data_IF_119093236561
#
_entry.id   IF_119093236561
#
_cell.length_a   1.000
_cell.length_b   1.000
_cell.length_c   1.000
_cell.angle_alpha   90.00
_cell.angle_beta   90.00
_cell.angle_gamma   90.00
#
_symmetry.space_group_name_H-M   'P 1'
#
loop_
_entity.id
_entity.type
_entity.pdbx_description
1 polymer ?
2 non-polymer ?
3 non-polymer ?
4 water ?
#
# COMPACT_ATOMS: atom_id res chain seq x y z
N UNK A 9 -15.68 -6.00 -27.03
CA UNK A 9 -16.80 -6.13 -26.09
C UNK A 9 -16.47 -7.03 -24.92
N UNK A 10 -17.21 -6.87 -23.83
CA UNK A 10 -17.00 -7.67 -22.63
C UNK A 10 -17.75 -9.00 -22.67
N UNK A 11 -17.18 -10.02 -22.00
CA UNK A 11 -17.74 -11.37 -21.91
C UNK A 11 -19.23 -11.34 -21.60
N UNK A 12 -19.93 -12.36 -22.05
CA UNK A 12 -21.34 -12.50 -21.74
C UNK A 12 -21.50 -12.69 -20.23
N UNK A 13 -20.57 -13.45 -19.64
CA UNK A 13 -20.64 -13.81 -18.24
C UNK A 13 -20.47 -12.58 -17.35
N UNK A 14 -19.65 -11.65 -17.83
CA UNK A 14 -19.43 -10.39 -17.13
C UNK A 14 -20.65 -9.49 -17.26
N UNK A 15 -20.99 -9.16 -18.52
CA UNK A 15 -22.16 -8.35 -18.86
C UNK A 15 -23.42 -8.87 -18.20
N UNK A 16 -23.40 -10.15 -17.88
CA UNK A 16 -24.55 -10.74 -17.25
C UNK A 16 -24.83 -10.30 -15.81
N UNK A 17 -23.81 -9.88 -15.08
CA UNK A 17 -23.96 -9.46 -13.68
C UNK A 17 -23.75 -7.98 -13.50
N UNK A 18 -23.08 -7.37 -14.47
CA UNK A 18 -22.62 -6.01 -14.33
C UNK A 18 -22.94 -5.19 -15.55
N UNK A 19 -23.02 -3.88 -15.33
CA UNK A 19 -23.31 -2.94 -16.37
C UNK A 19 -22.14 -2.00 -16.45
N UNK A 20 -21.28 -2.25 -17.44
CA UNK A 20 -20.04 -1.51 -17.58
C UNK A 20 -20.29 -0.03 -17.89
N UNK A 21 -19.69 0.83 -17.09
CA UNK A 21 -19.84 2.27 -17.25
C UNK A 21 -18.50 2.87 -17.70
N UNK A 22 -18.22 4.07 -17.18
CA UNK A 22 -17.05 4.86 -17.57
C UNK A 22 -15.69 4.31 -17.13
N UNK A 23 -14.62 5.00 -17.54
CA UNK A 23 -13.26 4.66 -17.17
C UNK A 23 -12.83 5.47 -15.93
N UNK A 24 -11.91 4.91 -15.16
CA UNK A 24 -11.46 5.57 -13.95
C UNK A 24 -9.93 5.71 -13.92
N UNK A 25 -9.24 4.72 -14.48
CA UNK A 25 -7.78 4.75 -14.61
C UNK A 25 -7.25 3.88 -15.76
N UNK A 26 -5.94 3.99 -16.05
CA UNK A 26 -5.33 3.24 -17.16
C UNK A 26 -3.81 3.02 -17.06
N UNK A 31 -6.20 -0.98 -17.16
CA UNK A 31 -7.34 -0.05 -17.07
C UNK A 31 -8.39 -0.43 -16.02
N UNK A 32 -8.98 0.58 -15.39
CA UNK A 32 -10.05 0.38 -14.40
C UNK A 32 -11.34 1.09 -14.84
N UNK A 33 -12.42 0.32 -14.88
CA UNK A 33 -13.72 0.84 -15.28
C UNK A 33 -14.71 0.87 -14.12
N UNK A 34 -15.63 1.83 -14.17
CA UNK A 34 -16.75 1.82 -13.26
C UNK A 34 -17.85 0.87 -13.78
N UNK A 35 -18.51 0.16 -12.88
CA UNK A 35 -19.60 -0.73 -13.26
C UNK A 35 -20.69 -0.80 -12.17
N UNK A 36 -21.90 -1.22 -12.56
CA UNK A 36 -22.97 -1.44 -11.58
C UNK A 36 -23.32 -2.91 -11.51
N UNK A 37 -23.48 -3.43 -10.30
CA UNK A 37 -23.91 -4.80 -10.12
C UNK A 37 -25.43 -4.90 -10.33
N UNK A 38 -25.86 -5.72 -11.27
CA UNK A 38 -27.29 -5.83 -11.58
C UNK A 38 -28.12 -6.16 -10.34
N UNK A 39 -27.70 -7.18 -9.61
CA UNK A 39 -28.43 -7.67 -8.44
C UNK A 39 -28.87 -6.55 -7.46
N UNK A 40 -28.00 -5.57 -7.25
CA UNK A 40 -28.12 -4.66 -6.12
C UNK A 40 -28.13 -3.19 -6.52
N UNK A 41 -27.71 -2.94 -7.76
CA UNK A 41 -27.60 -1.59 -8.31
C UNK A 41 -26.55 -0.81 -7.56
N UNK A 42 -25.54 -1.50 -7.09
CA UNK A 42 -24.46 -0.87 -6.37
C UNK A 42 -23.26 -0.67 -7.31
N UNK A 43 -22.51 0.42 -7.09
CA UNK A 43 -21.36 0.71 -7.94
C UNK A 43 -20.17 -0.12 -7.51
N UNK A 44 -19.46 -0.66 -8.50
CA UNK A 44 -18.24 -1.42 -8.25
C UNK A 44 -17.16 -0.93 -9.19
N UNK A 45 -15.92 -1.30 -8.89
CA UNK A 45 -14.81 -1.02 -9.81
C UNK A 45 -14.35 -2.32 -10.46
N UNK A 46 -14.11 -2.28 -11.77
CA UNK A 46 -13.62 -3.46 -12.48
C UNK A 46 -12.27 -3.23 -13.16
N UNK A 47 -11.28 -3.96 -12.70
CA UNK A 47 -9.92 -3.89 -13.25
C UNK A 47 -9.76 -4.88 -14.40
N UNK A 48 -9.33 -4.38 -15.54
CA UNK A 48 -9.08 -5.22 -16.70
C UNK A 48 -7.57 -5.38 -16.94
N UNK A 49 -7.18 -6.61 -17.26
CA UNK A 49 -5.78 -6.97 -17.42
C UNK A 49 -5.62 -7.94 -18.57
N UNK A 50 -5.05 -7.48 -19.68
CA UNK A 50 -4.91 -8.30 -20.89
C UNK A 50 -3.80 -9.38 -20.82
N UNK A 51 -3.95 -10.45 -21.59
CA UNK A 51 -2.92 -11.48 -21.64
C UNK A 51 -1.92 -11.23 -22.76
N UNK A 64 1.87 -12.72 -17.63
CA UNK A 64 0.50 -12.28 -17.32
C UNK A 64 -0.16 -13.11 -16.21
N UNK A 65 -0.65 -14.30 -16.56
CA UNK A 65 -1.40 -15.18 -15.65
C UNK A 65 -0.88 -15.29 -14.22
N UNK A 66 0.45 -15.32 -14.06
CA UNK A 66 1.06 -15.56 -12.75
C UNK A 66 0.68 -14.49 -11.72
N UNK A 67 0.93 -13.24 -12.07
CA UNK A 67 0.58 -12.09 -11.22
C UNK A 67 -0.87 -12.06 -10.79
N UNK A 68 -1.74 -12.60 -11.64
CA UNK A 68 -3.17 -12.55 -11.40
C UNK A 68 -3.59 -13.75 -10.55
N UNK A 69 -3.13 -14.94 -10.93
CA UNK A 69 -3.44 -16.14 -10.15
C UNK A 69 -3.16 -15.88 -8.67
N UNK A 70 -2.18 -15.03 -8.41
CA UNK A 70 -1.74 -14.74 -7.04
C UNK A 70 -2.48 -13.55 -6.43
N UNK A 71 -2.57 -12.44 -7.16
CA UNK A 71 -3.35 -11.28 -6.70
C UNK A 71 -4.75 -11.72 -6.25
N UNK A 72 -5.38 -12.59 -7.04
CA UNK A 72 -6.68 -13.13 -6.68
C UNK A 72 -6.49 -14.03 -5.45
N UNK A 73 -5.57 -14.99 -5.56
CA UNK A 73 -5.35 -15.94 -4.48
C UNK A 73 -5.04 -15.21 -3.17
N UNK A 74 -4.41 -14.04 -3.28
CA UNK A 74 -4.16 -13.23 -2.10
C UNK A 74 -5.42 -12.48 -1.63
N UNK A 75 -5.91 -11.58 -2.47
CA UNK A 75 -7.12 -10.81 -2.16
C UNK A 75 -8.25 -11.64 -1.53
N UNK A 76 -8.50 -12.80 -2.13
CA UNK A 76 -9.53 -13.73 -1.65
C UNK A 76 -9.32 -14.06 -0.18
N UNK A 77 -8.06 -14.23 0.20
CA UNK A 77 -7.69 -14.69 1.54
C UNK A 77 -7.54 -13.56 2.56
N UNK A 78 -7.37 -12.33 2.08
CA UNK A 78 -7.11 -11.20 2.97
C UNK A 78 -8.39 -10.59 3.57
N UNK A 79 -8.25 -9.99 4.73
CA UNK A 79 -9.40 -9.45 5.42
C UNK A 79 -9.09 -8.26 6.35
N UNK A 80 -9.11 -7.05 5.81
CA UNK A 80 -8.73 -5.88 6.60
C UNK A 80 -9.39 -4.63 6.03
N UNK A 81 -9.79 -3.69 6.92
CA UNK A 81 -10.50 -2.44 6.57
C UNK A 81 -9.73 -1.62 5.56
N UNK A 82 -8.42 -1.75 5.59
CA UNK A 82 -7.54 -0.90 4.80
C UNK A 82 -6.86 -1.72 3.70
N UNK A 83 -7.49 -2.81 3.33
CA UNK A 83 -7.09 -3.52 2.13
C UNK A 83 -8.30 -3.75 1.23
N UNK A 84 -8.14 -3.49 -0.05
CA UNK A 84 -9.22 -3.64 -1.02
C UNK A 84 -9.73 -5.09 -1.08
N UNK A 85 -11.05 -5.23 -1.11
CA UNK A 85 -11.67 -6.55 -1.17
C UNK A 85 -12.03 -6.89 -2.60
N UNK A 86 -11.96 -8.17 -2.93
CA UNK A 86 -12.36 -8.62 -4.26
C UNK A 86 -13.81 -9.10 -4.21
N UNK A 87 -14.57 -8.79 -5.25
CA UNK A 87 -16.00 -9.09 -5.24
C UNK A 87 -16.31 -10.18 -6.24
N UNK A 88 -15.50 -10.27 -7.28
CA UNK A 88 -15.70 -11.27 -8.31
C UNK A 88 -14.54 -11.29 -9.30
N UNK A 89 -14.45 -12.37 -10.07
CA UNK A 89 -13.37 -12.52 -11.02
C UNK A 89 -13.85 -13.17 -12.32
N UNK A 90 -13.34 -12.69 -13.45
CA UNK A 90 -13.64 -13.23 -14.77
C UNK A 90 -12.42 -13.56 -15.62
N UNK A 91 -12.18 -14.86 -15.82
CA UNK A 91 -11.12 -15.36 -16.68
C UNK A 91 -11.61 -15.48 -18.14
N UNK A 92 -11.21 -14.54 -19.00
CA UNK A 92 -11.70 -14.55 -20.38
C UNK A 92 -10.62 -14.27 -21.43
N UNK A 93 -10.98 -13.48 -22.45
CA UNK A 93 -9.98 -12.98 -23.41
C UNK A 93 -8.98 -12.17 -22.63
N UNK A 94 -9.51 -11.41 -21.67
CA UNK A 94 -8.70 -10.70 -20.71
C UNK A 94 -9.12 -11.12 -19.30
N UNK A 95 -8.54 -10.49 -18.28
CA UNK A 95 -8.89 -10.81 -16.92
C UNK A 95 -9.68 -9.64 -16.35
N UNK A 96 -10.80 -9.94 -15.71
CA UNK A 96 -11.64 -8.91 -15.13
C UNK A 96 -11.70 -9.12 -13.63
N UNK A 97 -11.33 -8.10 -12.88
CA UNK A 97 -11.36 -8.23 -11.44
C UNK A 97 -12.25 -7.16 -10.83
N UNK A 98 -13.23 -7.63 -10.07
CA UNK A 98 -14.27 -6.75 -9.54
C UNK A 98 -13.96 -6.44 -8.08
N UNK A 99 -13.90 -5.14 -7.79
CA UNK A 99 -13.49 -4.70 -6.47
C UNK A 99 -14.42 -3.65 -5.90
N UNK A 100 -14.40 -3.55 -4.58
CA UNK A 100 -14.97 -2.44 -3.88
C UNK A 100 -14.62 -1.18 -4.65
N UNK A 101 -15.49 -0.20 -4.63
CA UNK A 101 -15.18 1.05 -5.29
C UNK A 101 -14.79 2.15 -4.31
N UNK A 102 -13.58 2.67 -4.52
CA UNK A 102 -13.06 3.78 -3.72
C UNK A 102 -13.43 5.09 -4.39
N UNK A 103 -14.13 5.94 -3.67
CA UNK A 103 -14.72 7.12 -4.28
C UNK A 103 -13.79 8.34 -4.28
N UNK A 104 -12.88 8.43 -3.31
CA UNK A 104 -11.93 9.52 -3.25
C UNK A 104 -10.83 9.44 -4.29
N UNK A 105 -10.80 8.32 -5.01
CA UNK A 105 -9.79 8.11 -6.04
C UNK A 105 -8.44 7.78 -5.45
N UNK A 106 -7.37 8.08 -6.20
CA UNK A 106 -6.00 7.77 -5.76
C UNK A 106 -5.45 8.83 -4.81
N UNK A 107 -4.49 8.42 -3.99
CA UNK A 107 -3.81 9.35 -3.12
C UNK A 107 -2.84 10.15 -3.96
N UNK A 108 -2.47 9.59 -5.12
CA UNK A 108 -1.51 10.25 -5.98
C UNK A 108 -2.07 11.57 -6.42
N UNK A 109 -3.35 11.59 -6.75
CA UNK A 109 -4.00 12.80 -7.23
C UNK A 109 -3.97 13.91 -6.18
N UNK A 110 -3.77 13.53 -4.92
CA UNK A 110 -3.79 14.48 -3.82
C UNK A 110 -2.43 15.15 -3.58
N UNK A 111 -1.38 14.63 -4.20
CA UNK A 111 -0.04 15.11 -3.92
C UNK A 111 0.72 15.50 -5.18
N UNK A 112 0.17 15.12 -6.33
CA UNK A 112 0.79 15.43 -7.60
C UNK A 112 0.86 16.94 -7.76
N UNK A 113 1.89 17.41 -8.47
CA UNK A 113 2.12 18.82 -8.62
C UNK A 113 2.18 19.53 -7.28
N UNK A 114 3.31 19.36 -6.60
CA UNK A 114 3.59 19.92 -5.27
C UNK A 114 2.38 20.34 -4.41
N UNK A 115 1.25 19.69 -4.59
CA UNK A 115 0.18 19.81 -3.62
C UNK A 115 0.71 19.18 -2.35
N UNK A 116 0.08 19.48 -1.23
CA UNK A 116 0.49 18.86 0.03
C UNK A 116 -0.65 18.83 1.02
N UNK A 117 -0.76 17.71 1.72
CA UNK A 117 -1.84 17.48 2.66
C UNK A 117 -1.44 18.00 4.03
N UNK A 118 -2.42 18.51 4.77
CA UNK A 118 -2.14 18.99 6.11
C UNK A 118 -1.67 17.83 7.02
N UNK A 119 -0.69 18.11 7.87
CA UNK A 119 -0.11 17.06 8.71
C UNK A 119 -1.15 16.16 9.38
N UNK A 120 -2.22 16.74 9.91
CA UNK A 120 -3.19 15.97 10.69
C UNK A 120 -3.83 14.87 9.85
N UNK A 121 -3.97 15.18 8.57
CA UNK A 121 -4.48 14.27 7.55
C UNK A 121 -3.46 13.20 7.19
N UNK A 122 -2.18 13.58 7.12
CA UNK A 122 -1.14 12.62 6.80
C UNK A 122 -1.07 11.57 7.89
N UNK A 123 -1.21 12.01 9.13
CA UNK A 123 -1.09 11.09 10.23
C UNK A 123 -2.24 10.11 10.10
N UNK A 124 -3.39 10.63 9.73
CA UNK A 124 -4.57 9.79 9.62
C UNK A 124 -4.37 8.71 8.55
N UNK A 125 -3.96 9.14 7.36
CA UNK A 125 -3.68 8.26 6.25
C UNK A 125 -2.56 7.28 6.55
N UNK A 126 -1.43 7.80 7.05
CA UNK A 126 -0.27 6.96 7.26
C UNK A 126 -0.54 5.89 8.31
N UNK A 127 -1.30 6.25 9.32
CA UNK A 127 -1.65 5.29 10.35
C UNK A 127 -2.32 4.07 9.74
N UNK A 128 -3.29 4.33 8.85
CA UNK A 128 -3.95 3.23 8.16
C UNK A 128 -2.99 2.47 7.27
N UNK A 129 -2.12 3.19 6.57
CA UNK A 129 -1.08 2.56 5.77
C UNK A 129 -0.26 1.59 6.62
N UNK A 130 0.14 2.02 7.81
CA UNK A 130 0.90 1.16 8.68
C UNK A 130 0.13 -0.07 9.11
N UNK A 131 -1.12 0.14 9.51
CA UNK A 131 -1.96 -0.97 9.91
C UNK A 131 -2.06 -2.01 8.80
N UNK A 132 -2.41 -1.53 7.61
CA UNK A 132 -2.59 -2.37 6.45
C UNK A 132 -1.36 -3.21 6.15
N UNK A 133 -0.21 -2.54 6.09
CA UNK A 133 1.04 -3.19 5.78
C UNK A 133 1.50 -4.10 6.91
N UNK A 134 1.33 -3.68 8.14
CA UNK A 134 1.66 -4.56 9.22
C UNK A 134 0.87 -5.83 9.06
N UNK A 135 -0.39 -5.68 8.69
CA UNK A 135 -1.30 -6.82 8.50
C UNK A 135 -0.74 -7.81 7.48
N UNK A 136 -0.42 -7.32 6.28
CA UNK A 136 0.22 -8.15 5.27
C UNK A 136 1.44 -8.87 5.82
N UNK A 137 2.27 -8.14 6.53
CA UNK A 137 3.49 -8.70 7.04
C UNK A 137 3.24 -9.81 8.07
N UNK A 138 2.21 -9.66 8.89
CA UNK A 138 1.88 -10.69 9.87
C UNK A 138 1.51 -11.95 9.14
N UNK A 139 0.95 -11.77 7.96
CA UNK A 139 0.43 -12.85 7.14
C UNK A 139 1.37 -13.34 6.07
N UNK A 140 2.67 -13.03 6.19
CA UNK A 140 3.67 -13.51 5.25
C UNK A 140 3.57 -12.96 3.83
N UNK A 141 3.12 -11.71 3.71
CA UNK A 141 2.98 -11.04 2.41
C UNK A 141 3.75 -9.73 2.28
N UNK A 142 4.38 -9.56 1.13
CA UNK A 142 5.17 -8.37 0.83
C UNK A 142 4.61 -7.68 -0.39
N UNK A 143 4.12 -6.46 -0.23
CA UNK A 143 3.48 -5.72 -1.31
C UNK A 143 4.47 -5.37 -2.43
N UNK A 144 5.60 -4.76 -2.10
CA UNK A 144 6.65 -4.54 -3.08
C UNK A 144 6.35 -3.49 -4.14
N UNK A 145 5.16 -2.91 -4.12
CA UNK A 145 4.90 -1.82 -5.04
C UNK A 145 4.06 -0.69 -4.42
N UNK A 146 4.44 -0.26 -3.23
CA UNK A 146 3.69 0.78 -2.54
C UNK A 146 4.04 2.13 -3.11
N UNK A 147 3.03 2.81 -3.64
CA UNK A 147 3.18 4.13 -4.25
C UNK A 147 1.88 4.87 -3.95
N UNK A 148 1.91 6.20 -4.03
CA UNK A 148 0.72 7.05 -3.86
C UNK A 148 -0.49 6.60 -4.68
N UNK A 149 -0.27 5.97 -5.83
CA UNK A 149 -1.38 5.59 -6.70
C UNK A 149 -1.96 4.19 -6.42
N UNK A 150 -1.35 3.48 -5.48
CA UNK A 150 -1.86 2.20 -4.99
C UNK A 150 -2.56 2.38 -3.66
N UNK A 151 -2.69 3.63 -3.21
CA UNK A 151 -3.46 3.95 -2.03
C UNK A 151 -4.73 4.66 -2.49
N UNK A 152 -5.90 4.16 -2.09
CA UNK A 152 -7.17 4.72 -2.51
C UNK A 152 -7.96 5.26 -1.32
N UNK A 153 -8.74 6.30 -1.57
CA UNK A 153 -9.49 6.96 -0.51
C UNK A 153 -10.98 6.62 -0.61
N UNK A 154 -11.61 6.34 0.53
CA UNK A 154 -12.98 5.81 0.54
C UNK A 154 -14.01 6.84 0.07
N UNK A 155 -13.68 8.11 0.22
CA UNK A 155 -14.58 9.19 -0.19
C UNK A 155 -13.83 10.47 -0.50
N UNK A 156 -14.59 11.52 -0.76
CA UNK A 156 -14.02 12.79 -1.16
C UNK A 156 -13.67 13.63 0.06
N UNK A 157 -14.32 13.32 1.17
CA UNK A 157 -13.91 13.88 2.44
C UNK A 157 -12.42 13.61 2.53
N UNK A 158 -11.68 14.54 3.11
CA UNK A 158 -10.29 14.24 3.35
C UNK A 158 -10.20 13.56 4.71
N UNK A 159 -11.36 13.35 5.31
CA UNK A 159 -11.45 12.54 6.52
C UNK A 159 -12.13 11.22 6.19
N UNK A 160 -11.35 10.30 5.64
CA UNK A 160 -11.88 9.04 5.13
C UNK A 160 -10.93 7.86 5.35
N UNK A 161 -11.44 6.66 5.09
CA UNK A 161 -10.61 5.46 5.14
C UNK A 161 -9.81 5.32 3.87
N UNK A 162 -8.59 4.82 4.00
CA UNK A 162 -7.79 4.50 2.83
C UNK A 162 -7.64 2.97 2.69
N UNK A 163 -7.41 2.51 1.46
CA UNK A 163 -7.23 1.08 1.23
C UNK A 163 -6.08 0.85 0.26
N UNK A 164 -5.24 -0.15 0.60
CA UNK A 164 -4.11 -0.55 -0.24
C UNK A 164 -4.56 -1.43 -1.37
N UNK A 165 -3.94 -1.25 -2.52
CA UNK A 165 -4.38 -1.96 -3.71
C UNK A 165 -3.19 -2.38 -4.57
N UNK A 166 -3.46 -3.08 -5.67
CA UNK A 166 -2.46 -3.59 -6.62
C UNK A 166 -1.47 -4.61 -6.06
N UNK A 167 -1.95 -5.83 -5.88
CA UNK A 167 -1.12 -6.87 -5.33
C UNK A 167 -0.43 -7.70 -6.40
N UNK A 168 -0.39 -7.14 -7.62
CA UNK A 168 0.27 -7.79 -8.74
C UNK A 168 1.68 -8.24 -8.43
N UNK A 169 2.43 -7.39 -7.76
CA UNK A 169 3.86 -7.64 -7.54
C UNK A 169 4.22 -8.29 -6.21
N UNK A 170 3.25 -8.55 -5.35
CA UNK A 170 3.52 -9.12 -4.03
C UNK A 170 4.31 -10.42 -4.06
N UNK A 171 5.23 -10.58 -3.12
CA UNK A 171 5.92 -11.83 -2.88
C UNK A 171 5.15 -12.53 -1.77
N UNK A 172 5.38 -13.82 -1.59
CA UNK A 172 4.83 -14.52 -0.43
C UNK A 172 5.92 -15.35 0.23
N UNK A 173 6.23 -14.97 1.47
CA UNK A 173 7.26 -15.62 2.26
C UNK A 173 7.15 -17.16 2.35
N UNK A 176 12.32 -20.07 2.63
CA UNK A 176 12.31 -21.50 2.97
C UNK A 176 13.28 -22.30 2.11
N UNK A 177 13.77 -21.68 1.04
CA UNK A 177 14.81 -22.32 0.23
C UNK A 177 16.04 -22.44 1.10
N UNK A 178 16.54 -21.30 1.54
CA UNK A 178 17.62 -21.24 2.51
C UNK A 178 17.32 -22.13 3.72
N UNK A 179 16.16 -21.92 4.33
CA UNK A 179 15.79 -22.71 5.49
C UNK A 179 16.17 -24.18 5.32
N UNK A 180 15.74 -24.79 4.23
CA UNK A 180 16.08 -26.20 3.95
C UNK A 180 17.59 -26.37 3.67
N UNK A 181 18.07 -25.67 2.64
CA UNK A 181 19.49 -25.65 2.33
C UNK A 181 20.34 -25.66 3.60
N UNK A 182 19.88 -24.94 4.62
CA UNK A 182 20.63 -24.79 5.86
C UNK A 182 20.98 -26.10 6.55
N UNK A 183 19.94 -26.77 7.06
CA UNK A 183 20.16 -27.99 7.85
C UNK A 183 20.60 -29.16 6.98
N UNK A 184 21.82 -29.09 6.48
CA UNK A 184 22.34 -30.11 5.60
C UNK A 184 23.84 -30.06 5.42
N UNK A 185 24.28 -30.58 4.28
CA UNK A 185 25.70 -30.72 3.96
C UNK A 185 26.23 -29.42 3.36
N UNK A 186 26.76 -28.53 4.23
CA UNK A 186 27.32 -27.24 3.79
C UNK A 186 28.63 -27.56 3.10
N UNK A 187 29.01 -28.82 3.25
CA UNK A 187 30.19 -29.36 2.59
C UNK A 187 30.33 -28.87 1.16
N UNK A 188 29.23 -28.79 0.41
CA UNK A 188 29.30 -28.35 -1.00
C UNK A 188 28.64 -27.00 -1.21
N UNK A 189 28.18 -26.41 -0.10
CA UNK A 189 27.49 -25.15 -0.12
C UNK A 189 28.42 -23.98 -0.49
N UNK A 190 28.09 -23.26 -1.57
CA UNK A 190 28.87 -22.11 -1.99
C UNK A 190 28.83 -21.04 -0.91
N UNK A 191 29.93 -20.28 -0.79
CA UNK A 191 30.13 -19.22 0.20
C UNK A 191 29.02 -18.17 0.17
N UNK A 192 28.83 -17.54 -0.99
CA UNK A 192 27.84 -16.47 -1.13
C UNK A 192 26.48 -16.78 -0.48
N UNK A 193 26.18 -18.06 -0.31
CA UNK A 193 24.89 -18.47 0.19
C UNK A 193 24.82 -18.36 1.71
N UNK A 194 25.87 -18.85 2.37
CA UNK A 194 26.06 -18.67 3.82
C UNK A 194 26.11 -17.19 4.22
N UNK A 195 26.80 -16.40 3.42
CA UNK A 195 26.84 -14.98 3.66
C UNK A 195 25.45 -14.38 3.53
N UNK A 196 24.67 -14.95 2.63
CA UNK A 196 23.33 -14.45 2.36
C UNK A 196 22.43 -14.62 3.60
N UNK A 197 22.84 -15.50 4.50
CA UNK A 197 22.07 -15.79 5.71
C UNK A 197 21.86 -14.59 6.65
N UNK A 198 22.91 -13.81 6.89
CA UNK A 198 22.84 -12.73 7.87
C UNK A 198 21.70 -11.78 7.59
N UNK A 199 21.44 -11.56 6.31
CA UNK A 199 20.44 -10.60 5.85
C UNK A 199 19.13 -11.25 5.43
N UNK A 200 19.18 -12.55 5.16
CA UNK A 200 17.98 -13.33 4.85
C UNK A 200 16.85 -13.03 5.81
N UNK A 201 15.64 -12.98 5.28
CA UNK A 201 14.46 -12.88 6.11
C UNK A 201 14.11 -11.46 6.50
N UNK A 202 14.60 -10.50 5.73
CA UNK A 202 14.32 -9.09 5.95
C UNK A 202 13.73 -8.35 4.73
N UNK A 203 13.06 -9.09 3.84
CA UNK A 203 12.53 -8.51 2.60
C UNK A 203 11.45 -7.49 2.83
N UNK A 204 10.65 -7.71 3.86
CA UNK A 204 9.54 -6.83 4.16
C UNK A 204 10.02 -5.40 4.36
N UNK A 205 11.25 -5.23 4.82
CA UNK A 205 11.83 -3.92 5.03
C UNK A 205 11.65 -2.99 3.84
N UNK A 206 11.31 -3.54 2.69
CA UNK A 206 11.26 -2.75 1.48
C UNK A 206 9.97 -1.99 1.35
N UNK A 207 8.94 -2.47 2.05
CA UNK A 207 7.66 -1.80 2.08
C UNK A 207 7.73 -0.69 3.11
N UNK A 208 8.68 -0.80 4.01
CA UNK A 208 8.89 0.25 5.00
C UNK A 208 9.69 1.40 4.39
N UNK A 209 10.62 1.05 3.52
CA UNK A 209 11.25 2.06 2.74
C UNK A 209 10.14 2.83 2.04
N UNK A 210 9.34 2.12 1.27
CA UNK A 210 8.35 2.75 0.40
C UNK A 210 7.37 3.58 1.19
N UNK A 211 7.05 3.14 2.39
CA UNK A 211 6.14 3.90 3.24
C UNK A 211 6.81 5.20 3.60
N UNK A 212 8.11 5.10 3.89
CA UNK A 212 8.93 6.26 4.21
C UNK A 212 8.88 7.27 3.10
N UNK A 213 9.21 6.83 1.89
CA UNK A 213 9.12 7.67 0.70
C UNK A 213 7.73 8.30 0.57
N UNK A 214 6.68 7.51 0.80
CA UNK A 214 5.32 8.03 0.71
C UNK A 214 5.06 9.12 1.76
N UNK A 215 5.40 8.84 3.02
CA UNK A 215 5.16 9.78 4.10
C UNK A 215 5.84 11.13 3.80
N UNK A 216 7.03 11.05 3.19
CA UNK A 216 7.80 12.23 2.79
C UNK A 216 6.97 13.07 1.85
N UNK A 217 6.74 12.55 0.64
CA UNK A 217 5.90 13.22 -0.34
C UNK A 217 4.62 13.81 0.26
N UNK A 218 3.95 13.07 1.11
CA UNK A 218 2.72 13.57 1.72
C UNK A 218 2.94 14.82 2.53
N UNK A 219 3.86 14.74 3.49
CA UNK A 219 4.16 15.84 4.41
C UNK A 219 4.70 17.10 3.71
N UNK A 220 5.57 16.91 2.73
CA UNK A 220 6.30 17.98 2.09
C UNK A 220 5.61 18.51 0.84
N UNK A 221 5.28 17.61 -0.08
CA UNK A 221 4.67 17.97 -1.34
C UNK A 221 5.57 17.42 -2.42
N UNK A 222 6.82 17.19 -2.07
CA UNK A 222 7.84 16.82 -3.06
C UNK A 222 8.56 15.51 -2.70
N UNK A 223 9.07 14.81 -3.73
CA UNK A 223 9.90 13.59 -3.65
C UNK A 223 11.27 13.79 -2.99
N UNK A 224 11.68 12.83 -2.16
CA UNK A 224 12.92 12.78 -1.40
C UNK A 224 14.11 12.53 -2.31
N UNK A 225 13.94 11.66 -3.31
CA UNK A 225 14.98 11.39 -4.28
C UNK A 225 14.49 11.56 -5.70
N UNK A 226 14.46 12.79 -6.19
CA UNK A 226 14.16 13.03 -7.60
C UNK A 226 15.42 13.51 -8.32
N UNK A 227 15.30 13.82 -9.60
CA UNK A 227 16.41 14.33 -10.37
C UNK A 227 16.22 15.81 -10.71
N UNK A 228 15.23 16.42 -10.08
CA UNK A 228 14.95 17.85 -10.23
C UNK A 228 16.03 18.69 -9.54
N UNK A 229 16.84 19.38 -10.36
CA UNK A 229 17.89 20.28 -9.88
C UNK A 229 18.98 19.58 -9.06
N UNK A 230 19.69 18.64 -9.69
CA UNK A 230 20.71 17.86 -9.00
C UNK A 230 21.49 16.99 -9.99
N UNK A 231 22.80 16.90 -9.79
CA UNK A 231 23.68 16.19 -10.72
C UNK A 231 24.11 14.81 -10.21
N UNK A 232 23.73 14.52 -8.97
CA UNK A 232 24.00 13.22 -8.37
C UNK A 232 22.94 12.24 -8.85
N UNK A 233 23.38 11.06 -9.32
CA UNK A 233 22.43 10.09 -9.91
C UNK A 233 21.25 9.80 -8.98
N UNK A 234 20.27 9.07 -9.49
CA UNK A 234 19.14 8.69 -8.65
C UNK A 234 19.50 7.45 -7.86
N UNK A 235 20.13 6.49 -8.53
CA UNK A 235 20.61 5.30 -7.86
C UNK A 235 21.48 5.74 -6.69
N UNK A 236 22.18 6.85 -6.85
CA UNK A 236 23.13 7.25 -5.83
C UNK A 236 22.52 8.00 -4.64
N UNK A 237 21.53 8.85 -4.90
CA UNK A 237 20.75 9.44 -3.80
C UNK A 237 20.14 8.36 -2.90
N UNK A 238 19.60 7.32 -3.52
CA UNK A 238 18.88 6.27 -2.79
C UNK A 238 19.84 5.36 -2.03
N UNK A 239 20.87 4.86 -2.71
CA UNK A 239 21.83 4.01 -2.03
C UNK A 239 22.56 4.76 -0.91
N UNK A 240 23.01 5.99 -1.20
CA UNK A 240 23.58 6.84 -0.16
C UNK A 240 22.62 7.13 1.02
N UNK A 241 21.34 7.30 0.73
CA UNK A 241 20.39 7.71 1.75
C UNK A 241 20.17 9.21 1.80
N UNK A 242 21.03 9.97 1.12
CA UNK A 242 20.95 11.44 1.12
C UNK A 242 19.81 11.96 0.23
N UNK A 243 18.79 12.48 0.86
CA UNK A 243 17.60 12.91 0.16
C UNK A 243 17.54 14.41 0.14
N UNK A 244 17.13 14.97 -1.00
CA UNK A 244 16.87 16.38 -1.11
C UNK A 244 16.00 16.89 0.06
N UNK A 245 16.64 17.48 1.05
CA UNK A 245 15.91 18.09 2.18
C UNK A 245 15.82 19.62 2.15
N UNK A 246 14.64 20.14 1.84
CA UNK A 246 14.38 21.57 1.68
C UNK A 246 13.72 22.15 2.94
N UNK A 247 14.53 22.77 3.81
CA UNK A 247 14.08 23.16 5.16
C UNK A 247 12.96 24.20 5.15
N UNK A 248 12.75 24.88 4.03
CA UNK A 248 11.72 25.91 3.92
C UNK A 248 10.33 25.30 4.05
N UNK A 249 10.09 24.28 3.23
CA UNK A 249 8.85 23.51 3.26
C UNK A 249 8.70 22.76 4.58
N UNK A 250 9.78 22.11 4.99
CA UNK A 250 9.82 21.23 6.17
C UNK A 250 9.70 21.94 7.52
N UNK A 251 9.96 23.25 7.50
CA UNK A 251 9.89 24.04 8.71
C UNK A 251 8.44 24.13 9.16
N UNK A 252 7.53 23.95 8.20
CA UNK A 252 6.09 23.94 8.49
C UNK A 252 5.68 22.63 9.15
N UNK A 253 6.54 21.62 9.02
CA UNK A 253 6.24 20.27 9.53
C UNK A 253 6.90 19.98 10.89
N UNK A 254 6.15 19.29 11.76
CA UNK A 254 6.59 18.99 13.11
C UNK A 254 7.89 18.20 13.11
N UNK A 255 8.58 18.21 14.25
CA UNK A 255 9.81 17.45 14.37
C UNK A 255 9.50 15.96 14.59
N UNK A 256 8.43 15.67 15.34
CA UNK A 256 7.98 14.28 15.54
C UNK A 256 7.74 13.55 14.23
N UNK A 257 7.05 14.22 13.32
CA UNK A 257 6.77 13.67 12.01
C UNK A 257 8.07 13.36 11.24
N UNK A 258 8.81 14.41 10.91
CA UNK A 258 10.10 14.26 10.25
C UNK A 258 11.03 13.26 10.91
N UNK A 259 10.95 13.13 12.23
CA UNK A 259 11.81 12.17 12.92
C UNK A 259 11.54 10.77 12.41
N UNK A 260 10.25 10.47 12.21
CA UNK A 260 9.79 9.17 11.76
C UNK A 260 10.21 8.88 10.32
N UNK A 261 9.93 9.83 9.44
CA UNK A 261 10.37 9.74 8.05
C UNK A 261 11.84 9.33 8.01
N UNK A 262 12.63 9.89 8.93
CA UNK A 262 14.08 9.66 8.95
C UNK A 262 14.41 8.23 9.28
N UNK A 263 13.57 7.64 10.14
CA UNK A 263 13.82 6.31 10.69
C UNK A 263 13.31 5.22 9.74
N UNK A 264 12.47 5.60 8.77
CA UNK A 264 12.00 4.68 7.75
C UNK A 264 12.95 4.72 6.57
N UNK A 265 13.48 5.89 6.30
CA UNK A 265 14.39 6.02 5.19
C UNK A 265 15.82 5.71 5.61
N UNK A 266 15.98 4.67 6.39
CA UNK A 266 17.30 4.13 6.73
C UNK A 266 17.77 3.18 5.63
N UNK A 267 18.99 3.36 5.17
CA UNK A 267 19.56 2.50 4.12
C UNK A 267 19.69 1.01 4.52
N UNK A 268 20.22 0.76 5.71
CA UNK A 268 20.37 -0.59 6.25
C UNK A 268 19.01 -1.14 6.70
N UNK A 269 18.50 -2.18 6.01
CA UNK A 269 17.15 -2.72 6.26
C UNK A 269 16.98 -3.34 7.64
N UNK A 270 18.06 -3.84 8.22
CA UNK A 270 18.03 -4.44 9.56
C UNK A 270 17.85 -3.39 10.66
N UNK A 271 18.35 -2.19 10.40
CA UNK A 271 18.18 -1.04 11.27
C UNK A 271 16.89 -0.28 11.00
N UNK A 272 16.44 -0.32 9.74
CA UNK A 272 15.23 0.37 9.32
C UNK A 272 14.10 0.05 10.28
N UNK A 273 13.17 1.00 10.44
CA UNK A 273 12.00 0.81 11.25
C UNK A 273 11.07 -0.21 10.64
N UNK A 274 10.49 -1.04 11.49
CA UNK A 274 9.48 -1.96 11.04
C UNK A 274 8.14 -1.26 11.16
N UNK A 275 7.10 -1.89 10.64
CA UNK A 275 5.74 -1.35 10.75
C UNK A 275 5.37 -1.13 12.23
N UNK A 276 5.87 -1.99 13.09
CA UNK A 276 5.53 -1.96 14.51
C UNK A 276 6.23 -0.83 15.23
N UNK A 277 7.54 -0.70 15.00
CA UNK A 277 8.29 0.38 15.60
C UNK A 277 7.74 1.72 15.13
N UNK A 278 7.22 1.74 13.91
CA UNK A 278 6.63 2.96 13.38
C UNK A 278 5.34 3.26 14.11
N UNK A 279 4.56 2.21 14.37
CA UNK A 279 3.26 2.36 15.02
C UNK A 279 3.40 2.79 16.47
N UNK A 280 4.58 2.50 17.06
CA UNK A 280 4.95 2.89 18.43
C UNK A 280 5.64 4.25 18.50
N UNK A 281 5.95 4.83 17.36
CA UNK A 281 6.65 6.12 17.33
C UNK A 281 5.80 7.26 17.90
N UNK A 282 6.41 8.14 18.69
CA UNK A 282 5.77 9.35 19.19
C UNK A 282 4.74 9.95 18.21
N UNK A 283 5.10 10.10 16.94
CA UNK A 283 4.21 10.80 16.02
C UNK A 283 2.84 10.17 15.98
N UNK A 284 2.78 8.89 16.31
CA UNK A 284 1.56 8.11 16.10
C UNK A 284 0.81 7.81 17.38
N UNK A 285 1.33 8.35 18.48
CA UNK A 285 0.63 8.28 19.76
C UNK A 285 -0.26 9.51 19.89
N UNK A 286 -1.36 9.50 19.13
CA UNK A 286 -2.22 10.66 18.95
C UNK A 286 -3.67 10.21 19.00
N UNK A 287 -4.27 10.35 20.17
CA UNK A 287 -5.53 9.68 20.47
C UNK A 287 -6.72 10.22 19.67
N UNK A 288 -6.56 11.42 19.13
CA UNK A 288 -7.61 12.02 18.34
C UNK A 288 -7.70 11.38 16.96
N UNK A 289 -6.57 11.36 16.27
CA UNK A 289 -6.46 10.70 14.97
C UNK A 289 -6.95 9.26 15.07
N UNK A 290 -6.56 8.55 16.13
CA UNK A 290 -7.04 7.19 16.33
C UNK A 290 -8.55 7.15 16.59
N UNK A 291 -9.04 8.14 17.35
CA UNK A 291 -10.47 8.26 17.59
C UNK A 291 -11.22 8.47 16.28
N UNK A 292 -10.69 9.35 15.43
CA UNK A 292 -11.33 9.67 14.14
C UNK A 292 -11.41 8.45 13.24
N UNK A 293 -10.39 7.62 13.32
CA UNK A 293 -10.30 6.38 12.56
C UNK A 293 -11.34 5.39 13.06
N UNK A 294 -11.40 5.23 14.38
CA UNK A 294 -12.50 4.51 14.99
C UNK A 294 -13.81 4.96 14.39
N UNK A 295 -14.22 6.17 14.74
CA UNK A 295 -15.43 6.78 14.19
C UNK A 295 -15.63 6.41 12.72
N UNK A 296 -14.59 6.63 11.92
CA UNK A 296 -14.63 6.34 10.48
C UNK A 296 -14.90 4.87 10.19
N UNK A 297 -14.30 4.01 11.00
CA UNK A 297 -14.47 2.57 10.89
C UNK A 297 -15.92 2.18 11.04
N UNK A 298 -16.42 2.27 12.26
CA UNK A 298 -17.79 1.87 12.58
C UNK A 298 -18.78 2.40 11.53
N UNK A 299 -18.60 3.65 11.12
CA UNK A 299 -19.48 4.26 10.13
C UNK A 299 -19.53 3.50 8.81
N UNK A 300 -18.40 2.93 8.37
CA UNK A 300 -18.39 2.10 7.18
C UNK A 300 -19.14 0.79 7.46
N UNK A 301 -19.06 0.34 8.71
CA UNK A 301 -19.57 -0.97 9.08
C UNK A 301 -21.07 -1.02 9.35
N UNK A 302 -21.68 0.16 9.50
CA UNK A 302 -23.13 0.28 9.69
C UNK A 302 -23.91 -0.40 8.58
N UNK A 303 -23.30 -0.46 7.41
CA UNK A 303 -23.92 -1.09 6.25
C UNK A 303 -24.17 -2.58 6.50
N UNK A 304 -23.19 -3.24 7.12
CA UNK A 304 -23.18 -4.69 7.31
C UNK A 304 -23.55 -5.09 8.73
N UNK A 305 -23.75 -4.10 9.60
CA UNK A 305 -23.98 -4.35 11.02
C UNK A 305 -25.07 -5.36 11.30
N UNK A 306 -24.66 -6.58 11.61
CA UNK A 306 -25.58 -7.61 12.06
C UNK A 306 -25.90 -7.47 13.53
N UNK A 307 -27.19 -7.62 13.89
CA UNK A 307 -27.57 -7.70 15.31
C UNK A 307 -26.89 -8.90 15.96
N UNK A 308 -26.30 -8.71 17.12
CA UNK A 308 -25.57 -9.80 17.72
C UNK A 308 -26.01 -10.09 19.15
N UNK A 309 -25.55 -11.23 19.66
CA UNK A 309 -25.96 -11.70 20.97
C UNK A 309 -25.50 -10.75 22.10
N UNK A 310 -26.41 -10.48 23.04
CA UNK A 310 -26.15 -9.60 24.18
C UNK A 310 -25.92 -10.38 25.49
X LIG B 1 -12.42 10.21 -8.38
X LIG B 1 -12.76 8.98 -9.05
X LIG B 1 -11.75 7.98 -9.32
X LIG B 1 -11.84 6.61 -8.76
X LIG B 1 -10.83 5.63 -9.05
X LIG B 1 -10.90 4.33 -8.47
X LIG B 1 -11.97 4.00 -7.61
X LIG B 1 -12.04 2.68 -6.92
X LIG B 1 -10.99 1.71 -7.13
X LIG B 1 -11.08 0.44 -6.46
X LIG B 1 -9.89 2.01 -8.00
X LIG B 1 -8.84 1.08 -8.19
X LIG B 1 -7.45 1.59 -8.21
X LIG B 1 -6.31 0.67 -8.43
X LIG B 1 -6.55 -0.76 -8.62
X LIG B 1 -5.31 -1.70 -8.87
X LIG B 1 -4.07 -1.10 -9.30
X LIG B 1 -5.39 -2.89 -8.89
X LIG B 1 -7.94 -1.27 -8.59
X LIG B 1 -9.08 -0.37 -8.37
X LIG B 1 -9.83 3.33 -8.68
X LIG B 1 -9.68 6.02 -9.88
X LIG B 1 -9.59 7.40 -10.43
X LIG B 1 -10.62 8.35 -10.15
X LIG B 1 -10.56 9.65 -10.70
X LIG C 1 11.07 -11.57 5.52
X LIG C 1 11.52 -10.35 6.06
X LIG C 1 9.87 -12.11 6.01
X LIG C 1 11.80 -12.23 4.53
#
# INVERSE_FOLDING_TARGET
GPLGSHMSVYPKALRDEYIMSKTLGSGACGEVKLAFERKTCKKVAIKIISKRKFAIGSAREADPALNVETEIEILKKLNHPCIIKIKNFFDAEDYYIVLELMEGGELFDKVVGNKRLKEATCKLYFYQMLLAVQYLHENGIIHRDLKPENVLLSSQEEDCLIKITDFGHSKILGETSLMRTLCGTPTYLAPEVLVSVGTAGYNRAVDCWSLGVILFICLSGYPPFSEHRTQVSLKDQITSGKYNFIPEVWAEVSEKALDLVKKLLVVDPKARFTTEEALRHPWLQDEDMKRKFQDLLSEENESTALPQVLAQPSTSRKRPREGEAEGAE
VGM C01 O02 C03 C04 C05 C06 C07 N08 C09 N10 C11 C12 C13 C14 C15 C16 N17 O18 C19 C20 C21 C22 C23 C24 O25
NO3 N O1 O2 O3
#
